data_IF_206420038037
#
_entry.id   IF_206420038037
#
_cell.length_a   1.000
_cell.length_b   1.000
_cell.length_c   1.000
_cell.angle_alpha   90.00
_cell.angle_beta   90.00
_cell.angle_gamma   90.00
#
_symmetry.space_group_name_H-M   'P 1'
#
loop_
_entity.id
_entity.type
_entity.pdbx_description
1 polymer ?
#
# COMPACT_ATOMS: atom_id res chain seq x y z
N UNK A 1 11.53 18.27 -30.47
CA UNK A 1 10.70 17.34 -29.39
C UNK A 1 11.01 17.46 -27.95
N UNK A 2 11.32 17.55 -27.33
CA UNK A 2 11.31 17.34 -25.63
C UNK A 2 11.23 16.19 -25.63
N UNK A 3 12.71 15.97 -24.82
CA UNK A 3 13.03 14.24 -23.94
C UNK A 3 12.16 14.44 -22.27
N UNK A 4 10.97 14.57 -21.97
CA UNK A 4 10.67 14.32 -20.48
C UNK A 4 11.39 13.28 -20.12
N UNK A 5 12.09 13.12 -19.26
CA UNK A 5 12.33 11.75 -18.11
C UNK A 5 11.04 10.97 -17.68
N UNK A 6 10.77 9.97 -17.71
CA UNK A 6 9.85 9.39 -17.73
C UNK A 6 8.96 10.04 -16.21
N UNK A 7 7.45 10.35 -16.20
CA UNK A 7 7.20 10.31 -15.00
C UNK A 7 7.41 9.33 -14.14
N UNK A 8 7.85 9.34 -12.95
CA UNK A 8 7.62 8.39 -12.14
C UNK A 8 6.06 8.02 -11.97
N UNK A 9 5.91 6.57 -11.67
CA UNK A 9 4.72 5.99 -11.39
C UNK A 9 4.21 6.08 -10.16
N UNK A 10 3.04 6.98 -9.87
CA UNK A 10 2.64 7.04 -8.42
C UNK A 10 2.60 5.34 -8.21
N UNK A 11 2.93 4.74 -7.33
CA UNK A 11 2.57 3.83 -6.11
C UNK A 11 1.88 3.36 -5.38
N UNK A 12 0.68 2.39 -5.75
CA UNK A 12 -0.08 2.19 -4.78
C UNK A 12 0.53 0.63 -3.62
N UNK A 13 -0.20 0.37 -2.50
CA UNK A 13 0.51 -0.15 -1.80
C UNK A 13 -1.15 -1.01 -1.50
N UNK A 14 -1.27 -2.37 -1.50
CA UNK A 14 -2.68 -2.99 -1.95
C UNK A 14 -2.51 -3.87 -0.91
N UNK A 15 -3.29 -4.02 0.41
CA UNK A 15 -3.28 -4.63 1.82
C UNK A 15 -4.46 -5.47 1.74
N UNK A 16 -4.57 -6.46 1.81
CA UNK A 16 -5.83 -7.41 1.74
C UNK A 16 -6.28 -7.43 3.12
N UNK A 17 -7.46 -8.18 3.49
CA UNK A 17 -7.77 -8.31 4.66
C UNK A 17 -7.41 -9.94 5.44
N UNK A 18 -8.44 -10.38 6.68
CA UNK A 18 -8.22 -11.08 7.18
C UNK A 18 -8.65 -12.56 6.36
N UNK A 19 -7.34 -13.31 6.78
CA UNK A 19 -7.53 -14.95 6.23
C UNK A 19 -7.88 -14.66 4.85
N UNK A 20 -7.37 -13.54 3.94
CA UNK A 20 -7.16 -13.49 2.72
C UNK A 20 -5.77 -13.09 2.15
N UNK A 21 -5.33 -14.16 0.71
CA UNK A 21 -4.30 -13.70 0.04
C UNK A 21 -4.34 -12.41 -0.50
N UNK A 22 -3.18 -12.49 -1.27
CA UNK A 22 -3.02 -10.98 -1.65
C UNK A 22 -3.71 -11.53 -3.20
N UNK A 23 -4.06 -12.40 -3.29
CA UNK A 23 -4.73 -12.72 -4.79
C UNK A 23 -5.64 -12.27 -5.02
N UNK A 24 -6.76 -11.93 -3.67
CA UNK A 24 -7.54 -11.11 -3.90
C UNK A 24 -7.55 -9.68 -4.27
N UNK A 25 -6.48 -9.49 -4.05
CA UNK A 25 -6.65 -7.52 -4.51
C UNK A 25 -5.93 -7.59 -6.02
N UNK A 26 -5.71 -9.36 -6.89
CA UNK A 26 -4.79 -8.84 -7.83
C UNK A 26 -6.04 -8.24 -9.13
N UNK A 27 -7.41 -8.49 -9.61
CA UNK A 27 -8.06 -7.89 -10.19
C UNK A 27 -7.75 -5.99 -9.86
N UNK A 28 -8.06 -5.87 -8.79
CA UNK A 28 -7.72 -4.14 -8.63
C UNK A 28 -6.09 -3.82 -9.14
N UNK A 29 -5.44 -4.42 -8.69
CA UNK A 29 -3.55 -4.14 -9.29
C UNK A 29 -3.35 -4.13 -10.84
N UNK A 30 -4.17 -4.92 -11.33
CA UNK A 30 -4.54 -5.22 -12.90
C UNK A 30 -4.90 -3.84 -13.90
N UNK A 31 -6.39 -3.60 -13.06
CA UNK A 31 -6.77 -2.15 -12.96
C UNK A 31 -5.87 -0.91 -12.86
N UNK A 32 -5.16 -0.82 -11.95
CA UNK A 32 -4.44 -0.14 -11.68
C UNK A 32 -2.87 0.65 -12.55
N UNK A 33 -2.15 -1.02 -12.45
CA UNK A 33 -1.05 -1.00 -13.56
C UNK A 33 -1.72 -0.97 -14.67
N UNK A 34 -2.76 -0.93 -15.66
CA UNK A 34 -3.52 -0.82 -16.67
C UNK A 34 -3.52 1.29 -16.74
N UNK A 35 -3.97 1.80 -15.57
CA UNK A 35 -4.46 2.84 -15.32
C UNK A 35 -2.51 4.05 -14.98
N UNK A 36 -1.97 3.12 -15.28
CA UNK A 36 -0.57 3.57 -15.21
C UNK A 36 -0.11 3.65 -13.94
N UNK A 37 -0.73 3.20 -13.17
CA UNK A 37 0.12 2.94 -11.29
C UNK A 37 1.52 1.65 -11.46
N UNK A 38 2.20 2.09 -10.50
CA UNK A 38 2.96 1.33 -10.31
C UNK A 38 2.01 0.34 -8.57
N UNK A 39 1.57 -1.14 -8.86
CA UNK A 39 1.04 -1.90 -7.56
C UNK A 39 2.03 -2.62 -7.23
N UNK A 40 2.13 -2.23 -5.35
CA UNK A 40 2.65 -3.76 -5.12
C UNK A 40 1.41 -4.04 -3.99
N UNK A 41 1.19 -5.70 -4.15
CA UNK A 41 0.64 -6.06 -2.83
C UNK A 41 1.26 -6.98 -1.77
N UNK A 42 0.96 -6.12 -0.84
CA UNK A 42 1.62 -6.24 0.58
C UNK A 42 1.30 -7.21 1.49
N UNK A 43 2.32 -8.69 1.49
CA UNK A 43 1.39 -9.85 2.16
C UNK A 43 1.89 -9.88 3.21
N UNK A 44 0.95 -10.09 4.30
CA UNK A 44 1.28 -9.99 5.59
C UNK A 44 0.80 -11.18 6.54
N UNK A 45 1.27 -11.71 7.76
CA UNK A 45 0.26 -12.47 8.46
C UNK A 45 -0.24 -12.41 8.94
N UNK A 46 -1.37 -12.49 8.27
CA UNK A 46 -2.93 -11.59 9.14
C UNK A 46 -3.21 -11.07 10.25
N UNK A 47 -3.89 -11.89 11.57
CA UNK A 47 -4.37 -11.03 12.81
C UNK A 47 -2.78 -11.93 13.57
N UNK A 48 -2.19 -13.07 12.94
CA UNK A 48 -1.24 -13.68 14.23
C UNK A 48 -0.09 -12.52 14.72
N UNK A 49 0.13 -11.72 13.86
CA UNK A 49 1.24 -10.76 13.97
C UNK A 49 0.59 -9.49 15.00
N UNK A 50 -0.72 -8.79 15.07
CA UNK A 50 -1.26 -7.95 15.12
C UNK A 50 -1.16 -6.53 14.05
N UNK A 51 -1.86 -5.69 14.48
CA UNK A 51 -1.80 -4.24 13.46
C UNK A 51 -0.42 -3.67 13.32
N UNK A 52 -0.29 -3.44 14.32
CA UNK A 52 0.85 -2.54 14.67
C UNK A 52 2.55 -3.13 14.24
N UNK A 53 2.35 -4.61 14.68
CA UNK A 53 3.84 -5.58 14.12
C UNK A 53 3.71 -5.30 12.48
N UNK A 54 2.06 -5.44 11.52
CA UNK A 54 2.21 -5.41 10.27
C UNK A 54 2.20 -4.01 9.65
N UNK A 55 2.25 -2.80 10.52
CA UNK A 55 2.04 -1.26 9.76
C UNK A 55 3.86 -1.40 9.97
N UNK A 56 4.16 -1.97 11.17
CA UNK A 56 5.93 -1.96 11.22
C UNK A 56 6.63 -2.80 10.05
N UNK A 57 6.26 -3.48 9.58
CA UNK A 57 6.82 -4.16 8.58
C UNK A 57 6.28 -4.06 7.54
N UNK A 58 5.48 -3.29 7.01
CA UNK A 58 5.35 -2.09 6.17
C UNK A 58 6.15 -1.45 5.94
N UNK A 59 6.47 -0.54 6.89
CA UNK A 59 7.05 0.61 7.06
C UNK A 59 8.96 -0.29 6.69
N UNK A 60 9.36 -0.78 7.27
CA UNK A 60 10.76 -1.37 7.24
C UNK A 60 10.37 -1.90 5.58
N UNK A 61 9.50 -2.32 4.75
CA UNK A 61 9.80 -2.97 3.25
C UNK A 61 10.06 -1.21 2.25
N UNK A 62 9.03 -0.13 3.11
CA UNK A 62 8.83 0.94 2.06
C UNK A 62 10.46 1.55 2.07
N UNK A 63 11.46 1.41 3.40
CA UNK A 63 12.02 2.41 4.03
C UNK A 63 13.56 1.13 2.53
N UNK A 64 12.87 -0.01 2.47
CA UNK A 64 13.81 -0.55 1.54
C UNK A 64 13.76 -0.21 0.24
N UNK A 65 12.52 0.05 -0.24
CA UNK A 65 12.17 -0.26 -2.00
C UNK A 65 11.67 1.14 -2.25
N UNK A 66 11.24 2.33 -1.27
CA UNK A 66 10.48 3.07 -1.89
C UNK A 66 11.55 4.65 -1.22
N UNK A 67 11.76 5.72 -2.16
CA UNK A 67 12.15 6.84 -1.33
C UNK A 67 11.04 7.70 -0.90
N UNK A 68 11.43 8.02 0.28
CA UNK A 68 10.38 9.72 1.13
C UNK A 68 9.60 10.21 0.67
N UNK A 69 10.25 10.87 -0.46
CA UNK A 69 9.71 12.07 -0.78
C UNK A 69 9.11 12.28 -2.18
N UNK A 70 9.01 10.58 -2.54
CA UNK A 70 7.43 10.18 -3.49
C UNK A 70 6.47 9.79 -2.60
N UNK A 71 5.05 10.43 -3.40
CA UNK A 71 4.28 9.51 -2.33
C UNK A 71 3.78 8.33 -2.85
N UNK A 72 2.61 7.83 -1.87
CA UNK A 72 2.13 6.61 -1.85
C UNK A 72 1.25 6.48 -1.77
N UNK A 73 0.38 6.06 -2.44
CA UNK A 73 -1.40 5.58 -2.40
C UNK A 73 -1.43 4.34 -1.83
N UNK A 74 -2.50 3.90 -0.66
CA UNK A 74 -2.58 2.91 0.15
C UNK A 74 -4.44 2.44 -0.54
N UNK A 75 -4.31 1.43 -0.50
CA UNK A 75 -5.75 0.65 -0.42
C UNK A 75 -5.88 -0.77 0.11
N UNK A 76 -6.64 -0.42 1.16
CA UNK A 76 -6.69 -1.51 2.27
C UNK A 76 -8.72 -1.97 2.45
N UNK A 77 -8.26 -3.64 2.29
CA UNK A 77 -9.19 -4.11 2.18
C UNK A 77 -9.65 -5.09 3.42
N UNK A 78 -10.83 -4.12 4.50
CA UNK A 78 -10.88 -5.36 5.67
C UNK A 78 -10.11 -4.85 6.84
N UNK A 79 -9.39 -5.39 7.40
CA UNK A 79 -8.54 -5.58 7.94
C UNK A 79 -7.37 -4.62 7.72
N UNK A 80 -7.18 -4.91 6.27
CA UNK A 80 -5.82 -4.24 6.07
C UNK A 80 -6.37 -2.53 6.05
N UNK A 81 -7.50 -1.51 5.94
CA UNK A 81 -7.41 -0.68 6.14
C UNK A 81 -7.08 -0.62 7.68
N UNK A 82 -7.47 -1.51 8.65
CA UNK A 82 -6.80 -0.96 10.03
C UNK A 82 -5.39 -0.75 9.69
N UNK A 83 -4.82 -1.88 9.24
CA UNK A 83 -2.97 -1.61 8.77
C UNK A 83 -2.80 -0.10 8.69
N UNK A 84 -3.78 0.03 7.54
CA UNK A 84 -3.44 1.44 6.93
C UNK A 84 -3.39 2.97 7.94
N UNK A 85 -4.29 2.77 8.67
CA UNK A 85 -4.27 3.42 10.17
C UNK A 85 -3.68 3.51 10.79
N UNK A 86 -3.52 2.69 11.23
CA UNK A 86 -2.05 2.43 12.32
C UNK A 86 -0.95 2.68 11.20
N UNK A 87 -0.59 2.60 10.12
CA UNK A 87 0.58 2.96 9.57
C UNK A 87 0.88 4.34 9.52
N UNK A 88 -0.31 5.36 9.11
CA UNK A 88 -0.55 6.66 8.94
C UNK A 88 0.00 7.34 10.57
N UNK A 89 -0.74 7.13 10.99
CA UNK A 89 -0.67 7.63 12.48
C UNK A 89 0.92 7.31 12.92
N UNK A 90 1.69 6.17 12.85
CA UNK A 90 2.80 5.78 13.25
C UNK A 90 3.91 6.45 13.00
N UNK A 91 3.79 6.59 10.79
CA UNK A 91 5.04 6.57 10.56
C UNK A 91 4.56 7.96 9.60
N UNK A 92 4.66 9.25 10.10
CA UNK A 92 4.31 10.33 9.35
C UNK A 92 5.52 10.74 8.55
N UNK A 93 6.59 10.46 8.66
CA UNK A 93 7.79 11.03 7.57
C UNK A 93 7.20 10.48 5.60
N UNK A 94 6.04 9.75 5.68
CA UNK A 94 5.87 8.84 4.56
C UNK A 94 4.71 9.92 3.43
N UNK A 95 4.81 10.46 2.48
CA UNK A 95 3.52 11.23 2.05
C UNK A 95 2.66 10.30 1.15
N UNK A 96 1.63 10.20 2.20
CA UNK A 96 0.35 9.98 1.93
C UNK A 96 -0.15 10.06 0.74
N UNK A 97 -0.82 10.06 -0.32
CA UNK A 97 -1.45 10.67 -1.50
C UNK A 97 -2.82 10.42 -1.15
N UNK A 98 -3.35 9.32 -1.31
CA UNK A 98 -4.79 8.63 -1.39
C UNK A 98 -4.79 7.32 -0.36
N UNK A 99 -6.09 7.37 0.32
CA UNK A 99 -6.17 6.20 1.10
C UNK A 99 -7.37 5.70 0.77
N UNK A 100 -7.83 4.44 0.50
CA UNK A 100 -9.07 4.27 0.31
C UNK A 100 -9.23 3.04 1.14
N UNK A 101 -10.18 2.87 1.76
CA UNK A 101 -10.19 1.41 2.57
C UNK A 101 -11.78 0.74 2.11
N UNK A 102 -12.09 -0.49 2.29
CA UNK A 102 -12.95 -1.45 1.42
C UNK A 102 -13.22 -1.90 2.64
N UNK A 103 -14.26 -1.88 2.91
CA UNK A 103 -15.29 -2.83 3.75
C UNK A 103 -14.54 -2.91 5.12
N UNK A 104 -13.83 -1.35 5.70
CA UNK A 104 -13.19 -1.61 6.95
C UNK A 104 -13.91 -0.90 8.36
N UNK A 105 -13.63 -1.38 9.18
CA UNK A 105 -14.35 -0.90 10.42
C UNK A 105 -14.48 0.38 10.47
#
# INVERSE_FOLDING_TARGET
>A
MQHKAPKQKTRVILIHGLHQTPWIMRPLAKRLQAAGFDTHQYGYRSMRDGIKTNSARLNSWLETNHHPDHPIDLVGHSLGGLIIRDFVAQYPKWKIGRCVTLGTP
#
